data_IF_109647590004
#
_entry.id   IF_109647590004
#
_cell.length_a   1.000
_cell.length_b   1.000
_cell.length_c   1.000
_cell.angle_alpha   90.00
_cell.angle_beta   90.00
_cell.angle_gamma   90.00
#
_symmetry.space_group_name_H-M   'P 1'
#
loop_
_entity.id
_entity.type
_entity.pdbx_description
1 polymer ?
#
# COMPACT_ATOMS: atom_id res chain seq x y z
N UNK A 1 -6.54 -14.92 16.92
CA UNK A 1 -6.73 -13.34 16.97
C UNK A 1 -6.37 -12.95 17.99
N UNK A 2 -5.24 -13.33 19.22
CA UNK A 2 -3.96 -12.08 19.82
C UNK A 2 -2.92 -12.19 18.53
N UNK A 3 -2.73 -13.06 17.91
CA UNK A 3 -1.55 -12.95 16.69
C UNK A 3 -1.61 -12.33 15.72
N UNK A 4 -2.64 -11.74 15.11
CA UNK A 4 -2.76 -11.48 13.86
C UNK A 4 -2.78 -9.84 14.29
N UNK A 5 -3.41 -9.55 15.59
CA UNK A 5 -3.63 -8.05 16.07
C UNK A 5 -2.40 -7.63 16.25
N UNK A 6 -1.54 -8.43 16.60
CA UNK A 6 -0.15 -7.70 17.04
C UNK A 6 0.79 -7.76 15.74
N UNK A 7 0.75 -8.61 14.51
CA UNK A 7 1.24 -8.43 13.29
C UNK A 7 0.44 -7.08 12.92
N UNK A 8 -0.50 -6.90 13.19
CA UNK A 8 -1.49 -5.66 12.35
C UNK A 8 -0.72 -4.57 12.86
N UNK A 9 -0.26 -4.60 14.37
CA UNK A 9 0.09 -3.46 15.34
C UNK A 9 1.66 -3.12 14.97
N UNK A 10 2.12 -4.00 14.93
CA UNK A 10 3.22 -4.08 13.90
C UNK A 10 3.50 -3.18 12.72
N UNK A 11 2.48 -4.06 11.65
CA UNK A 11 2.55 -3.08 10.25
C UNK A 11 2.06 -1.62 10.66
N UNK A 12 1.53 -0.88 11.17
CA UNK A 12 1.33 0.01 11.52
C UNK A 12 1.96 1.05 12.55
N UNK A 13 2.72 0.23 13.16
CA UNK A 13 3.87 1.19 13.89
C UNK A 13 4.65 1.37 12.87
N UNK A 14 4.97 0.28 11.83
CA UNK A 14 6.50 0.41 11.15
C UNK A 14 5.92 1.76 9.89
N UNK A 15 4.49 1.60 9.59
CA UNK A 15 4.46 2.76 8.39
C UNK A 15 4.26 4.12 9.44
N UNK A 16 4.29 3.99 10.31
CA UNK A 16 4.24 5.12 10.46
C UNK A 16 5.57 5.57 11.30
N UNK A 17 6.60 4.63 11.53
CA UNK A 17 7.93 5.18 11.42
C UNK A 17 8.81 5.65 10.34
N UNK A 18 8.38 4.53 8.84
CA UNK A 18 9.21 4.69 7.69
C UNK A 18 8.83 6.24 7.37
N UNK A 19 7.18 6.35 7.07
CA UNK A 19 6.99 7.49 6.68
C UNK A 19 7.31 8.83 7.19
N UNK A 20 7.75 8.56 7.93
CA UNK A 20 8.40 9.95 8.98
C UNK A 20 9.74 10.41 9.34
N UNK A 21 10.66 9.02 9.24
CA UNK A 21 12.35 9.20 9.21
C UNK A 21 12.90 8.12 8.05
N UNK A 22 11.94 7.59 7.36
CA UNK A 22 12.92 6.44 6.51
C UNK A 22 12.84 5.57 6.72
N UNK A 23 13.01 4.19 5.73
CA UNK A 23 13.19 2.69 6.10
C UNK A 23 14.33 2.76 6.89
N UNK A 24 16.00 3.16 6.79
CA UNK A 24 17.14 3.34 7.10
C UNK A 24 17.03 3.37 8.03
N UNK A 25 17.13 4.63 8.69
CA UNK A 25 16.38 5.49 9.68
C UNK A 25 16.19 4.89 11.06
N UNK A 26 15.42 3.57 10.87
CA UNK A 26 14.09 2.99 11.35
C UNK A 26 14.61 1.53 12.07
N UNK A 27 15.05 0.89 13.61
CA UNK A 27 15.66 -0.28 13.47
C UNK A 27 14.14 -1.30 14.04
N UNK A 28 14.09 -2.03 14.10
CA UNK A 28 13.54 -3.10 14.32
C UNK A 28 13.30 -3.02 16.33
N UNK A 29 14.27 -2.68 16.62
CA UNK A 29 14.42 -2.45 18.07
C UNK A 29 12.83 -1.23 18.58
N UNK A 30 13.25 -0.28 17.64
CA UNK A 30 12.22 1.15 17.68
C UNK A 30 10.84 0.86 17.43
N UNK A 31 10.24 -0.28 16.52
CA UNK A 31 8.97 -1.17 15.94
C UNK A 31 8.95 -1.62 17.07
N UNK A 32 9.09 -2.79 17.70
CA UNK A 32 8.92 -3.62 18.80
C UNK A 32 8.97 -2.65 19.76
N UNK A 33 9.48 -1.32 20.21
CA UNK A 33 9.44 -0.88 21.21
C UNK A 33 7.76 -0.09 21.40
N UNK A 34 7.78 0.58 20.16
CA UNK A 34 6.61 1.45 19.39
C UNK A 34 5.26 0.93 19.70
N UNK A 35 5.37 -0.53 19.77
CA UNK A 35 4.37 -1.89 19.29
C UNK A 35 4.25 -2.08 20.93
N UNK A 36 5.00 -1.83 21.80
CA UNK A 36 5.12 -2.41 23.41
C UNK A 36 5.15 -3.94 23.81
N UNK A 37 6.20 -4.19 22.91
CA UNK A 37 6.91 -5.55 22.75
C UNK A 37 8.17 -5.76 22.58
N UNK A 38 8.68 -6.79 23.00
CA UNK A 38 10.44 -7.01 23.09
C UNK A 38 10.94 -7.63 21.83
N UNK A 39 11.93 -7.20 21.55
CA UNK A 39 12.45 -7.38 19.76
C UNK A 39 12.62 -8.58 19.52
N UNK A 40 12.84 -9.55 20.83
CA UNK A 40 12.66 -11.03 20.33
C UNK A 40 11.21 -11.86 19.87
N UNK A 41 10.01 -11.05 20.62
CA UNK A 41 8.59 -11.49 20.13
C UNK A 41 8.47 -10.50 19.20
N UNK A 42 9.00 -9.45 18.31
CA UNK A 42 8.53 -8.71 16.93
C UNK A 42 9.44 -10.33 16.08
N UNK A 43 10.31 -10.79 16.49
CA UNK A 43 11.10 -11.62 15.53
C UNK A 43 10.24 -12.76 15.35
N UNK A 44 9.69 -13.40 15.92
CA UNK A 44 8.65 -14.64 15.74
C UNK A 44 7.51 -14.11 15.03
N UNK A 45 7.17 -12.99 14.38
CA UNK A 45 6.48 -12.51 13.78
C UNK A 45 6.85 -11.97 12.36
N UNK A 46 7.78 -11.39 12.66
CA UNK A 46 8.38 -10.86 11.11
C UNK A 46 9.86 -11.27 11.35
N UNK A 47 10.95 -11.83 10.32
CA UNK A 47 12.17 -12.83 10.41
C UNK A 47 13.22 -11.18 10.13
N UNK A 48 12.97 -10.23 9.62
CA UNK A 48 13.74 -9.25 9.43
C UNK A 48 12.87 -8.27 9.35
N UNK A 49 13.93 -6.69 9.00
CA UNK A 49 13.33 -5.51 8.77
C UNK A 49 12.34 -5.99 7.35
N UNK A 50 13.09 -6.15 6.40
CA UNK A 50 12.18 -6.09 5.01
C UNK A 50 11.07 -7.33 5.08
N UNK A 51 11.31 -8.24 6.12
CA UNK A 51 10.18 -8.75 6.27
C UNK A 51 8.74 -8.04 6.45
N UNK A 52 9.04 -6.87 7.51
CA UNK A 52 8.15 -5.95 7.82
C UNK A 52 7.54 -5.31 6.73
N UNK A 53 8.63 -4.62 5.87
CA UNK A 53 8.67 -3.32 4.75
C UNK A 53 7.74 -4.33 3.85
N UNK A 54 8.00 -5.65 3.30
CA UNK A 54 7.47 -6.30 2.33
C UNK A 54 5.84 -6.64 2.83
N UNK A 55 5.58 -7.07 3.56
CA UNK A 55 4.10 -7.03 4.20
C UNK A 55 3.22 -6.30 4.29
N UNK A 56 3.92 -5.02 4.83
CA UNK A 56 3.44 -3.81 4.87
C UNK A 56 2.98 -3.24 3.28
N UNK A 57 3.54 -3.33 2.62
CA UNK A 57 3.55 -3.07 1.07
C UNK A 57 2.42 -4.25 0.71
N UNK A 58 2.36 -5.22 1.05
CA UNK A 58 1.61 -6.25 0.30
C UNK A 58 0.09 -5.47 1.24
N UNK A 59 0.07 -5.52 2.58
CA UNK A 59 -1.08 -5.02 3.60
C UNK A 59 -1.69 -4.05 2.84
N UNK A 60 -1.48 -2.90 2.88
CA UNK A 60 -1.03 -1.47 1.90
C UNK A 60 -2.32 -1.66 0.77
N UNK A 61 -1.43 -2.70 -0.44
CA UNK A 61 -2.09 -2.88 -1.62
C UNK A 61 -3.64 -3.14 -1.26
N UNK A 62 -3.50 -4.51 -0.46
CA UNK A 62 -4.43 -5.51 -0.66
C UNK A 62 -5.70 -4.75 0.27
N UNK A 63 -5.35 -3.77 1.09
CA UNK A 63 -6.40 -2.65 1.25
C UNK A 63 -6.92 -1.98 0.48
N UNK A 64 -5.93 -1.15 -0.59
CA UNK A 64 -6.52 -0.24 -1.11
C UNK A 64 -7.33 -0.80 -2.52
N UNK A 65 -6.85 -2.25 -2.84
CA UNK A 65 -7.41 -2.93 -3.74
C UNK A 65 -9.22 -2.83 -2.68
N UNK A 66 -9.41 -3.74 -1.99
CA UNK A 66 -10.62 -3.76 -0.90
C UNK A 66 -11.23 -2.35 -1.32
N UNK A 67 -10.96 -1.45 -0.79
CA UNK A 67 -11.47 0.11 -0.81
C UNK A 67 -12.10 0.29 -1.99
N UNK A 68 -11.32 0.15 -3.37
CA UNK A 68 -11.75 0.67 -4.32
C UNK A 68 -12.94 0.09 -4.85
N UNK A 69 -12.78 -1.54 -4.01
CA UNK A 69 -13.47 -2.57 -5.19
C UNK A 69 -14.98 -2.07 -4.76
N UNK A 70 -15.53 -1.43 -3.41
CA UNK A 70 -16.51 -0.81 -2.99
C UNK A 70 -16.76 0.67 -3.92
N UNK A 71 -15.69 1.01 -4.81
CA UNK A 71 -16.54 2.19 -5.46
C UNK A 71 -16.79 1.60 -6.79
N UNK A 72 -16.44 0.43 -6.92
CA UNK A 72 -16.50 -0.37 -8.36
C UNK A 72 -15.98 0.03 -9.06
N UNK A 73 -14.57 -0.04 -8.93
CA UNK A 73 -13.30 0.39 -9.94
C UNK A 73 -12.33 -0.52 -9.73
N UNK A 74 -11.86 -1.23 -10.48
CA UNK A 74 -11.00 -2.12 -10.35
C UNK A 74 -9.73 -2.02 -10.70
N UNK A 75 -8.94 -0.88 -9.99
CA UNK A 75 -7.68 -0.42 -10.56
C UNK A 75 -6.45 -1.24 -11.21
N UNK A 76 -6.23 -2.80 -10.45
CA UNK A 76 -5.31 -3.39 -10.90
C UNK A 76 -6.13 -4.11 -11.97
N UNK A 77 -7.45 -3.95 -12.37
CA UNK A 77 -8.10 -5.00 -13.67
C UNK A 77 -8.78 -4.24 -14.03
N UNK A 78 -8.31 -3.69 -15.27
CA UNK A 78 -9.11 -2.71 -15.73
C UNK A 78 -9.63 -3.24 -17.17
N UNK A 79 -9.36 -4.33 -17.62
CA UNK A 79 -10.83 -5.14 -18.26
C UNK A 79 -11.75 -5.53 -18.03
N UNK A 80 -11.87 -5.14 -16.18
CA UNK A 80 -13.02 -5.32 -15.44
C UNK A 80 -13.88 -4.30 -15.78
N UNK A 81 -13.65 -3.43 -15.75
CA UNK A 81 -14.20 -1.97 -15.70
C UNK A 81 -14.74 -1.46 -16.94
N UNK A 82 -14.61 -2.29 -18.07
CA UNK A 82 -14.92 -2.09 -19.44
C UNK A 82 -16.38 -1.26 -19.98
N UNK A 83 -17.04 -2.16 -19.64
CA UNK A 83 -18.62 -2.59 -19.32
C UNK A 83 -19.16 -1.65 -18.73
N UNK A 84 -18.20 -1.10 -17.44
CA UNK A 84 -18.80 0.24 -16.42
C UNK A 84 -18.39 1.46 -16.96
N UNK A 85 -17.54 1.07 -17.56
CA UNK A 85 -17.28 2.84 -18.41
C UNK A 85 -18.07 2.96 -19.23
N UNK A 86 -18.11 1.54 -20.10
CA UNK A 86 -19.71 2.18 -21.34
C UNK A 86 -20.64 2.32 -20.92
N UNK A 87 -21.17 2.02 -20.21
CA UNK A 87 -22.66 1.84 -19.62
C UNK A 87 -22.66 3.05 -18.62
N UNK A 88 -21.72 3.88 -17.85
CA UNK A 88 -21.75 4.70 -17.16
C UNK A 88 -22.10 5.98 -17.66
N UNK A 89 -22.69 7.10 -17.15
CA UNK A 89 -23.05 8.08 -17.33
C UNK A 89 -22.22 9.05 -16.79
N UNK A 90 -21.77 10.22 -17.63
CA UNK A 90 -20.72 11.35 -17.13
C UNK A 90 -20.97 11.78 -15.76
N UNK A 91 -21.76 12.19 -14.95
CA UNK A 91 -22.12 12.17 -13.48
C UNK A 91 -21.69 11.15 -13.08
N UNK A 92 -22.14 9.98 -13.20
CA UNK A 92 -21.88 8.89 -12.00
C UNK A 92 -20.26 8.44 -12.45
N UNK A 93 -19.38 8.77 -13.53
CA UNK A 93 -18.27 8.73 -13.77
C UNK A 93 -17.66 9.97 -13.00
N UNK A 94 -17.68 10.61 -13.25
CA UNK A 94 -17.04 12.12 -11.91
C UNK A 94 -17.17 11.27 -10.69
N UNK A 95 -18.59 11.40 -10.20
CA UNK A 95 -18.65 10.85 -9.20
C UNK A 95 -17.84 10.14 -8.55
N UNK A 96 -17.56 8.97 -8.84
CA UNK A 96 -16.38 7.34 -8.87
C UNK A 96 -15.20 8.00 -8.91
N UNK A 97 -14.63 9.05 -9.91
CA UNK A 97 -13.37 9.15 -9.88
C UNK A 97 -13.40 10.19 -8.73
N UNK A 98 -14.22 11.18 -8.61
CA UNK A 98 -13.91 12.21 -6.99
C UNK A 98 -13.90 11.24 -5.98
N UNK A 99 -14.54 10.03 -5.29
CA UNK A 99 -14.53 9.27 -4.40
C UNK A 99 -12.87 8.48 -4.62
N UNK A 100 -12.27 8.06 -5.34
CA UNK A 100 -11.44 6.96 -5.57
C UNK A 100 -10.28 8.78 -4.76
N UNK A 101 -10.31 9.68 -5.71
CA UNK A 101 -9.53 10.89 -5.65
C UNK A 101 -9.32 11.05 -4.30
N UNK A 102 -10.25 11.59 -3.00
CA UNK A 102 -11.17 11.94 -2.08
C UNK A 102 -9.94 10.87 -1.07
N UNK A 103 -10.71 9.36 -1.14
CA UNK A 103 -9.88 8.41 -0.80
C UNK A 103 -8.61 8.44 -0.53
N UNK A 104 -7.67 8.79 -2.00
CA UNK A 104 -6.47 8.40 -1.97
C UNK A 104 -5.99 9.63 -1.14
N UNK A 105 -6.27 10.90 -1.22
CA UNK A 105 -6.18 11.52 -0.37
C UNK A 105 -5.90 12.13 0.80
N UNK A 106 -7.48 11.52 1.43
CA UNK A 106 -7.98 11.79 2.52
C UNK A 106 -7.27 10.61 4.12
N UNK A 107 -7.42 8.99 3.32
CA UNK A 107 -6.35 8.02 3.34
C UNK A 107 -5.56 8.16 4.54
N UNK A 108 -5.50 8.25 5.85
CA UNK A 108 -4.18 8.43 6.61
C UNK A 108 -3.30 7.34 6.31
N UNK A 109 -3.57 6.02 5.87
CA UNK A 109 -2.39 4.61 5.66
C UNK A 109 -2.40 4.75 4.72
N UNK A 110 -2.86 5.29 3.40
CA UNK A 110 -2.27 5.52 2.09
C UNK A 110 -1.50 6.91 2.18
N UNK A 111 -1.78 7.85 2.62
CA UNK A 111 -0.93 9.06 2.76
C UNK A 111 0.69 8.80 2.78
N UNK A 112 0.29 7.86 4.24
CA UNK A 112 2.11 7.62 4.87
C UNK A 112 2.76 6.70 3.97
N UNK A 113 1.92 5.67 3.59
CA UNK A 113 2.41 4.43 2.25
C UNK A 113 3.13 5.52 1.06
N UNK A 114 2.41 6.66 0.22
CA UNK A 114 2.54 7.31 -0.57
C UNK A 114 3.90 8.24 0.05
N UNK A 115 3.94 9.00 1.04
CA UNK A 115 4.82 9.49 1.78
C UNK A 115 6.17 8.69 1.71
N UNK A 116 6.39 7.62 2.54
CA UNK A 116 7.23 6.63 2.59
C UNK A 116 7.79 6.25 1.34
N UNK A 117 7.12 5.56 0.50
CA UNK A 117 7.67 5.06 -1.27
C UNK A 117 8.10 6.27 -2.02
N UNK A 118 7.56 7.65 -1.91
CA UNK A 118 8.19 8.86 -2.48
C UNK A 118 9.83 8.84 -1.52
N UNK A 119 10.01 8.72 -0.71
CA UNK A 119 11.10 9.27 0.09
C UNK A 119 12.56 7.55 -0.73
N UNK A 120 11.74 6.80 -0.17
CA UNK A 120 12.51 5.22 -0.76
C UNK A 120 12.70 4.93 -2.49
N UNK A 121 11.81 5.26 -2.90
CA UNK A 121 12.01 5.13 -4.27
C UNK A 121 13.73 5.98 -4.90
N UNK A 122 13.96 7.13 -4.47
CA UNK A 122 15.45 7.80 -4.43
C UNK A 122 16.64 7.25 -4.08
N UNK A 123 16.11 6.31 -2.81
CA UNK A 123 17.01 5.96 -2.02
C UNK A 123 17.73 4.18 -2.35
N UNK A 124 16.71 3.51 -2.94
CA UNK A 124 16.96 2.66 -3.38
C UNK A 124 16.46 1.91 -4.59
N UNK A 125 17.18 1.46 -5.43
CA UNK A 125 16.77 1.53 -7.03
C UNK A 125 15.96 0.15 -6.71
N UNK A 126 16.19 -1.08 -6.23
CA UNK A 126 15.36 -2.48 -5.52
C UNK A 126 13.56 -1.76 -5.44
N UNK A 127 13.59 -0.61 -4.29
CA UNK A 127 12.45 -0.65 -4.13
C UNK A 127 11.84 0.92 -4.98
N UNK A 128 12.51 1.48 -5.70
CA UNK A 128 11.96 1.92 -7.00
C UNK A 128 11.57 0.91 -8.32
N UNK A 129 12.43 0.21 -8.53
CA UNK A 129 11.66 -0.85 -9.46
C UNK A 129 10.18 -1.52 -8.82
N UNK A 130 10.54 -1.80 -7.67
CA UNK A 130 9.07 -2.43 -6.71
C UNK A 130 8.21 -1.75 -7.26
N UNK A 131 8.73 -0.23 -6.80
CA UNK A 131 7.16 1.01 -7.09
C UNK A 131 6.55 0.85 -8.37
N UNK A 132 7.78 1.11 -9.33
CA UNK A 132 7.62 0.93 -10.95
C UNK A 132 6.62 -0.18 -11.40
N UNK A 133 7.30 -1.55 -10.99
CA UNK A 133 6.74 -2.82 -11.51
C UNK A 133 5.12 -2.89 -10.81
N UNK A 134 4.77 -2.64 -10.07
CA UNK A 134 3.83 -2.89 -8.93
C UNK A 134 2.79 -1.89 -9.44
N UNK A 135 2.81 -0.44 -9.16
CA UNK A 135 1.86 0.75 -9.42
C UNK A 135 2.15 1.54 -10.37
N UNK A 136 3.07 1.08 -11.24
CA UNK A 136 3.13 1.86 -12.44
C UNK A 136 3.18 0.79 -13.89
N UNK A 137 4.11 0.04 -13.92
CA UNK A 137 4.05 -0.97 -15.28
C UNK A 137 2.48 -1.72 -15.10
N UNK A 138 2.19 -2.22 -13.97
CA UNK A 138 1.24 -3.08 -13.91
C UNK A 138 -0.52 -2.45 -14.47
N UNK A 139 -0.04 -1.26 -14.52
CA UNK A 139 -1.18 -0.18 -15.03
C UNK A 139 -1.22 0.13 -16.17
N UNK A 140 -0.07 0.42 -16.73
CA UNK A 140 0.55 0.15 -17.93
C UNK A 140 0.25 -0.69 -19.11
N UNK A 141 1.11 -2.17 -18.30
CA UNK A 141 0.20 -3.46 -18.94
C UNK A 141 -1.20 -4.18 -19.32
N UNK A 142 -1.82 -3.66 -18.37
CA UNK A 142 -3.02 -3.90 -18.35
C UNK A 142 -3.62 -3.49 -19.66
N UNK A 143 -2.98 -2.55 -20.25
CA UNK A 143 -3.67 -1.60 -21.89
C UNK A 143 -3.44 -2.27 -23.12
N UNK A 144 -1.73 -3.01 -23.06
CA UNK A 144 -0.95 -3.37 -23.52
C UNK A 144 -1.11 -5.28 -24.21
N UNK A 145 -2.59 -5.23 -24.34
CA UNK A 145 -2.43 -6.93 -24.75
C UNK A 145 -3.40 -7.20 -25.77
N UNK A 146 -3.52 -6.32 -26.54
CA UNK A 146 -4.52 -6.98 -27.19
C UNK A 146 -4.18 -6.44 -29.12
N UNK A 147 -3.19 -7.34 -29.30
CA UNK A 147 -3.02 -7.59 -31.02
C UNK A 147 -2.81 -9.25 -30.90
#
# INVERSE_FOLDING_TARGET
MKQEDTKQKILDKALELFSSRGYDAVSVGEIAQAVGIKAPSLYNHFPSKQAIFDALVESVAAQYTRDTDQISIHVQNAPQDIPVFTAITEDALYEKVRQIFEYSLHNETIRRFRRMMTIEQFRSPELSRLYTERYITRVALSHGKEE
#
